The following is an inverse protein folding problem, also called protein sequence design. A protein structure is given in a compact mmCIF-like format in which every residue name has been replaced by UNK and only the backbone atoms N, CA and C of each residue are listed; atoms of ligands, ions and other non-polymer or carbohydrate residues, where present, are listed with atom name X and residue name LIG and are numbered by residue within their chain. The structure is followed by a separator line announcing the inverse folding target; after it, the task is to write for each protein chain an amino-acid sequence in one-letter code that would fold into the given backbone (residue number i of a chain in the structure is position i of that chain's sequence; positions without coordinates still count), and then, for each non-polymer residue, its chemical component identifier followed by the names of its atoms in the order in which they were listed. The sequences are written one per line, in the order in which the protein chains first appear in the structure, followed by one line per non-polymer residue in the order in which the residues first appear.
data_IF_603084384014
#
_entry.id   IF_603084384014
#
_cell.length_a   1.000
_cell.length_b   1.000
_cell.length_c   1.000
_cell.angle_alpha   90.00
_cell.angle_beta   90.00
_cell.angle_gamma   90.00
#
_symmetry.space_group_name_H-M   'P 1'
#
loop_
_entity.id
_entity.type
_entity.pdbx_description
1 polymer ?
#
# COMPACT_ATOMS: atom_id res chain seq x y z
N UNK A 1 -7.96 11.32 9.73
CA UNK A 1 -7.01 10.34 10.26
C UNK A 1 -6.11 9.85 9.69
N UNK A 2 -4.93 9.03 10.65
CA UNK A 2 -3.74 9.43 9.65
C UNK A 2 -3.75 7.59 9.14
N UNK A 3 -2.97 7.44 7.66
CA UNK A 3 -2.75 7.05 7.10
C UNK A 3 -0.91 6.53 6.95
N UNK A 4 -0.13 5.51 6.42
CA UNK A 4 1.34 5.54 6.41
C UNK A 4 1.69 4.37 5.68
N UNK A 5 2.69 5.40 4.94
CA UNK A 5 3.72 4.53 3.78
C UNK A 5 4.73 4.22 4.45
N UNK A 6 5.64 3.28 3.94
CA UNK A 6 7.03 2.95 3.67
C UNK A 6 7.16 2.44 2.11
N UNK A 7 7.86 3.61 1.43
CA UNK A 7 8.10 3.59 -0.01
C UNK A 7 10.18 4.43 0.10
N UNK A 8 10.28 3.75 -1.40
CA UNK A 8 11.15 4.59 -1.94
C UNK A 8 11.47 6.21 -2.12
N UNK A 9 9.67 6.42 -2.49
CA UNK A 9 9.48 7.86 -3.43
C UNK A 9 8.82 8.25 -2.13
N UNK A 10 8.51 9.58 -1.66
CA UNK A 10 7.99 10.20 -0.91
C UNK A 10 6.82 10.97 -1.59
N UNK A 11 6.11 10.42 -2.37
CA UNK A 11 4.87 11.01 -3.34
C UNK A 11 3.81 9.93 -2.88
N UNK A 12 2.58 10.39 -3.79
CA UNK A 12 1.07 9.72 -3.84
C UNK A 12 0.70 9.49 -5.48
N UNK A 13 2.15 9.34 -6.62
CA UNK A 13 1.80 8.94 -7.76
C UNK A 13 1.32 7.72 -8.13
N UNK A 14 1.52 6.65 -7.28
CA UNK A 14 1.08 5.25 -7.73
C UNK A 14 1.96 4.31 -8.65
N UNK A 15 3.13 5.17 -8.85
CA UNK A 15 4.17 4.66 -10.03
C UNK A 15 4.53 3.22 -9.69
N UNK A 16 4.33 3.02 -8.23
CA UNK A 16 5.06 1.48 -8.04
C UNK A 16 4.30 0.53 -8.70
N UNK A 17 2.81 0.79 -8.74
CA UNK A 17 1.58 0.52 -9.23
C UNK A 17 1.51 -0.30 -10.70
N UNK A 18 2.04 0.57 -11.56
CA UNK A 18 2.86 0.97 -12.76
C UNK A 18 3.80 -0.26 -13.06
N UNK A 19 4.46 -0.53 -12.40
CA UNK A 19 5.67 -1.32 -12.76
C UNK A 19 5.58 -2.59 -12.07
N UNK A 20 4.54 -3.07 -11.58
CA UNK A 20 4.29 -4.51 -10.93
C UNK A 20 3.29 -4.62 -10.48
N UNK A 21 2.95 -5.55 -10.42
CA UNK A 21 1.05 -6.34 -9.50
C UNK A 21 1.56 -6.42 -8.41
N UNK A 22 0.06 -6.46 -7.27
CA UNK A 22 0.38 -6.52 -6.00
C UNK A 22 -0.93 -7.42 -5.69
N UNK A 23 -1.33 -7.44 -4.60
CA UNK A 23 -2.46 -7.89 -4.30
C UNK A 23 -4.24 -7.57 -5.00
N UNK A 24 -4.12 -6.26 -5.08
CA UNK A 24 -5.44 -5.64 -5.18
C UNK A 24 -5.15 -4.68 -6.65
N UNK A 25 -3.81 -4.92 -7.19
CA UNK A 25 -4.36 -4.64 -8.91
C UNK A 25 -3.34 -5.10 -9.85
N UNK A 26 -3.53 -5.44 -11.22
CA UNK A 26 -2.30 -5.86 -12.28
C UNK A 26 -1.60 -4.62 -12.33
N UNK A 27 -0.59 -4.68 -13.05
CA UNK A 27 0.70 -3.85 -13.83
C UNK A 27 0.14 -3.05 -14.24
N UNK A 28 0.45 -2.00 -14.41
CA UNK A 28 0.29 -0.56 -15.60
C UNK A 28 -0.80 0.22 -14.85
N UNK A 29 -1.12 -0.08 -13.85
CA UNK A 29 -2.27 0.73 -13.23
C UNK A 29 -1.36 1.56 -11.84
N UNK A 30 -2.16 3.07 -11.75
CA UNK A 30 -1.08 3.82 -10.58
C UNK A 30 -2.54 3.45 -9.49
N UNK A 31 -1.92 3.28 -7.93
CA UNK A 31 -2.35 2.79 -6.90
C UNK A 31 -1.08 3.53 -5.91
N UNK A 32 -1.58 3.59 -4.82
CA UNK A 32 -0.93 3.97 -3.54
C UNK A 32 -0.94 3.20 -2.10
N UNK A 33 -0.37 2.07 -2.15
CA UNK A 33 -1.02 1.22 -0.56
C UNK A 33 -0.20 2.26 0.60
N UNK A 34 -1.43 2.40 1.61
CA UNK A 34 -1.24 2.65 3.12
C UNK A 34 -1.65 1.88 3.61
N UNK A 35 -1.14 1.88 5.09
CA UNK A 35 -1.68 1.07 5.97
C UNK A 35 -2.53 2.09 7.43
N UNK A 36 -2.70 1.03 7.98
CA UNK A 36 -3.66 1.98 9.38
C UNK A 36 -2.89 2.40 10.31
N UNK A 37 -1.53 1.94 10.91
CA UNK A 37 -0.04 2.34 11.31
C UNK A 37 0.98 1.54 10.61
N UNK A 38 2.25 2.29 11.29
CA UNK A 38 3.39 2.58 11.12
C UNK A 38 4.07 0.93 10.77
N UNK A 39 3.73 0.00 11.83
CA UNK A 39 3.85 -1.36 11.88
C UNK A 39 3.11 -2.09 11.08
N UNK A 40 2.52 -2.19 10.40
CA UNK A 40 1.37 -2.59 9.15
C UNK A 40 2.33 -2.31 7.98
N UNK A 41 2.17 -1.22 7.83
CA UNK A 41 3.42 -0.66 6.55
C UNK A 41 4.69 -1.13 6.47
N UNK A 42 5.39 -1.33 7.71
CA UNK A 42 6.39 -1.73 8.10
C UNK A 42 6.53 -3.35 7.47
N UNK A 43 5.13 -4.35 8.11
CA UNK A 43 5.08 -5.58 7.46
C UNK A 43 5.28 -5.93 6.56
N UNK A 44 3.79 -5.07 5.58
CA UNK A 44 3.64 -5.09 3.90
C UNK A 44 5.86 -4.59 3.30
N UNK A 45 6.12 -3.78 3.83
CA UNK A 45 7.46 -3.88 3.21
C UNK A 45 8.18 -4.63 3.17
N UNK A 46 8.55 -5.27 4.52
CA UNK A 46 9.45 -6.44 4.65
C UNK A 46 9.03 -7.59 4.19
N UNK A 47 7.49 -7.67 3.64
CA UNK A 47 7.11 -9.17 3.08
C UNK A 47 7.29 -9.09 1.33
N UNK A 48 7.30 -7.53 1.22
CA UNK A 48 7.89 -7.31 -0.45
C UNK A 48 9.28 -7.25 -0.06
N UNK A 49 10.23 -6.72 0.37
CA UNK A 49 11.48 -7.06 0.38
C UNK A 49 11.51 -8.73 0.01
N UNK A 50 11.26 -9.32 0.86
CA UNK A 50 11.84 -10.71 1.26
C UNK A 50 11.33 -11.32 -0.52
N UNK A 51 10.53 -10.62 -1.19
CA UNK A 51 10.18 -11.78 -2.27
C UNK A 51 11.62 -11.82 -3.47
N UNK A 52 12.14 -10.39 -2.77
CA UNK A 52 13.58 -9.75 -3.87
C UNK A 52 14.63 -10.42 -3.36
N UNK A 53 16.03 -9.70 -3.88
CA UNK A 53 17.45 -9.75 -3.29
C UNK A 53 17.32 -9.43 -2.09
N UNK A 54 17.47 -9.51 -0.59
CA UNK A 54 17.70 -9.29 0.73
C UNK A 54 19.28 -8.23 0.68
N UNK A 55 20.24 -8.46 -0.60
CA UNK A 55 21.23 -8.03 -0.65
C UNK A 55 20.77 -6.64 -1.11
N UNK A 56 19.77 -6.32 -1.26
CA UNK A 56 19.39 -4.94 -2.45
C UNK A 56 18.81 -4.18 -1.52
N UNK A 57 18.66 -4.50 -0.01
CA UNK A 57 18.14 -3.57 0.92
C UNK A 57 17.94 -1.89 0.71
N UNK A 58 17.65 -1.41 0.13
CA UNK A 58 17.78 0.06 0.05
C UNK A 58 17.75 1.08 1.29
N UNK A 59 18.88 1.53 1.36
CA UNK A 59 19.28 2.50 2.53
C UNK A 59 18.08 3.77 2.47
N UNK A 60 16.89 3.79 1.21
CA UNK A 60 16.43 4.92 1.36
C UNK A 60 15.12 4.75 1.36
N UNK A 61 14.41 4.10 2.26
CA UNK A 61 13.00 3.75 2.95
C UNK A 61 12.50 5.08 3.44
N UNK A 62 11.85 5.56 3.13
CA UNK A 62 11.01 6.87 3.96
C UNK A 62 9.93 6.19 4.44
N UNK A 63 9.56 6.69 5.59
CA UNK A 63 8.15 6.63 6.09
C UNK A 63 7.06 7.88 6.08
N UNK A 64 5.94 7.38 5.24
CA UNK A 64 5.24 9.04 4.89
C UNK A 64 4.25 8.57 6.02
N UNK A 65 3.80 9.60 6.81
CA UNK A 65 2.39 10.08 7.34
C UNK A 65 1.30 10.72 6.33
N UNK A 66 0.02 10.13 6.35
CA UNK A 66 -0.54 10.66 5.24
C UNK A 66 -1.44 11.53 5.74
N UNK A 67 -2.59 12.46 5.16
CA UNK A 67 -3.50 12.88 6.26
C UNK A 67 -4.88 12.39 5.36
N UNK A 68 -5.53 11.32 6.04
CA UNK A 68 -6.97 11.20 5.38
C UNK A 68 -8.23 11.82 5.61
N UNK A 69 -9.23 12.64 5.20
CA UNK A 69 -9.63 13.41 6.21
C UNK A 69 -11.05 12.02 6.16
N UNK A 70 -11.83 12.84 7.17
CA UNK A 70 -13.25 11.99 7.42
C UNK A 70 -14.12 12.18 6.27
N UNK A 71 -14.37 12.97 5.10
CA UNK A 71 -15.06 13.74 4.82
C UNK A 71 -15.20 13.25 2.84
N UNK A 72 -14.01 12.39 3.17
CA UNK A 72 -13.38 11.53 1.97
C UNK A 72 -13.92 10.66 1.50
N UNK A 73 -14.56 10.29 0.45
CA UNK A 73 -15.60 8.98 0.22
C UNK A 73 -14.79 8.15 0.56
N UNK A 74 -14.79 6.64 0.74
CA UNK A 74 -13.84 5.03 0.60
C UNK A 74 -15.46 4.72 0.32
N UNK A 75 -14.72 3.06 -0.10
CA UNK A 75 -15.39 2.25 -0.65
C UNK A 75 -14.38 0.98 0.58
N UNK A 76 -14.86 0.16 1.05
CA UNK A 76 -15.00 -0.67 2.21
C UNK A 76 -15.03 -2.15 1.67
N UNK A 77 -14.38 -3.12 1.40
CA UNK A 77 -14.22 -4.47 0.86
C UNK A 77 -14.10 -5.43 2.57
N UNK A 78 -15.47 -5.84 2.80
CA UNK A 78 -15.29 -6.33 3.64
C UNK A 78 -15.01 -7.72 3.39
N UNK A 79 -14.82 -8.22 4.62
CA UNK A 79 -14.11 -10.11 5.03
C UNK A 79 -15.19 -11.00 4.57
N UNK A 80 -16.58 -10.79 4.42
CA UNK A 80 -17.71 -11.07 4.58
C UNK A 80 -18.03 -11.47 2.79
N UNK A 81 -17.50 -10.45 2.05
CA UNK A 81 -17.78 -10.58 0.79
C UNK A 81 -16.45 -11.06 -0.18
N UNK A 82 -15.89 -11.24 0.78
CA UNK A 82 -14.29 -12.16 0.33
C UNK A 82 -14.78 -13.70 0.06
N UNK A 83 -14.14 -14.76 -0.77
CA UNK A 83 -13.85 -15.87 -1.08
C UNK A 83 -13.34 -16.34 0.36
N UNK A 84 -13.50 -17.59 0.87
CA UNK A 84 -12.74 -17.85 1.97
C UNK A 84 -10.93 -18.09 1.76
N UNK A 85 -11.02 -18.32 -0.15
CA UNK A 85 -9.63 -18.52 -0.55
C UNK A 85 -8.80 -17.38 -0.46
N UNK A 86 -9.86 -15.89 -0.43
CA UNK A 86 -9.00 -14.41 -0.93
C UNK A 86 -7.66 -14.18 -0.74
N UNK A 87 -7.23 -14.75 0.05
CA UNK A 87 -5.74 -14.79 0.50
C UNK A 87 -4.99 -15.36 -0.33
N UNK A 88 -5.18 -16.75 -1.17
CA UNK A 88 -4.43 -17.48 -2.54
C UNK A 88 -5.12 -16.67 -3.37
N UNK A 89 -6.22 -16.18 -4.31
CA UNK A 89 -7.43 -15.54 -5.30
C UNK A 89 -6.70 -14.53 -5.45
N UNK A 90 -5.72 -14.34 -6.23
CA UNK A 90 -5.06 -13.22 -6.62
C UNK A 90 -5.44 -12.40 -7.41
N UNK A 91 -6.47 -13.51 -8.36
CA UNK A 91 -7.26 -13.43 -9.51
C UNK A 91 -8.58 -12.33 -9.16
N UNK A 92 -8.92 -12.97 -8.03
CA UNK A 92 -10.23 -12.16 -7.47
C UNK A 92 -9.64 -10.91 -7.16
N UNK A 93 -8.89 -10.64 -6.10
CA UNK A 93 -8.72 -9.60 -5.18
C UNK A 93 -8.05 -8.15 -6.27
N UNK A 94 -7.56 -8.75 -7.20
CA UNK A 94 -7.00 -8.10 -8.21
C UNK A 94 -7.99 -7.21 -9.14
N UNK A 95 -8.74 -8.47 -9.80
CA UNK A 95 -9.67 -7.81 -10.48
C UNK A 95 -10.81 -6.96 -9.55
N UNK A 96 -10.92 -7.48 -8.30
CA UNK A 96 -11.91 -6.15 -7.48
C UNK A 96 -11.18 -4.38 -7.80
N UNK A 97 -9.92 -4.79 -6.99
CA UNK A 97 -9.10 -3.28 -7.38
C UNK A 97 -8.96 -2.71 -8.25
N UNK A 98 -9.04 -3.49 -9.74
CA UNK A 98 -9.00 -2.98 -11.46
C UNK A 98 -10.04 -2.29 -11.56
N UNK A 99 -11.22 -3.19 -10.97
CA UNK A 99 -12.27 -2.49 -10.97
C UNK A 99 -12.80 -1.39 -10.55
N UNK A 100 -12.41 -1.07 -9.32
CA UNK A 100 -12.38 -0.12 -8.62
C UNK A 100 -11.18 0.96 -8.69
N UNK A 101 -10.36 1.04 -9.49
CA UNK A 101 -9.73 1.78 -10.01
C UNK A 101 -9.87 2.24 -11.23
N UNK A 102 -10.27 1.96 -12.13
CA UNK A 102 -11.29 2.23 -13.46
C UNK A 102 -12.80 2.97 -13.04
N UNK A 103 -13.16 2.22 -12.36
CA UNK A 103 -14.72 3.35 -12.01
C UNK A 103 -14.39 4.66 -11.18
N UNK A 104 -13.29 4.92 -10.69
CA UNK A 104 -12.81 6.19 -9.97
C UNK A 104 -14.00 6.58 -9.25
N UNK A 105 -14.39 6.07 -8.74
CA UNK A 105 -16.04 6.44 -7.81
C UNK A 105 -15.58 6.66 -6.33
N UNK A 106 -14.63 6.03 -5.81
CA UNK A 106 -14.15 6.97 -4.60
C UNK A 106 -12.44 7.05 -4.63
N UNK A 107 -12.06 7.99 -4.08
CA UNK A 107 -10.53 7.84 -3.62
C UNK A 107 -10.13 6.31 -2.86
N UNK A 108 -10.79 6.54 -2.01
CA UNK A 108 -10.06 5.27 -1.27
C UNK A 108 -10.94 4.31 -1.12
N UNK A 109 -9.72 2.40 -1.38
CA UNK A 109 -10.24 1.05 -0.88
C UNK A 109 -9.64 1.34 0.29
N UNK A 110 -10.64 0.71 1.12
CA UNK A 110 -10.43 0.36 2.42
C UNK A 110 -10.72 -1.56 2.25
N UNK A 111 -9.17 -2.20 2.64
CA UNK A 111 -8.95 -3.40 2.38
C UNK A 111 -8.69 -4.32 3.22
N UNK A 112 -8.85 -5.55 3.73
CA UNK A 112 -8.38 -6.34 5.12
C UNK A 112 -6.79 -6.43 4.51
N UNK A 113 -6.04 -6.51 5.39
CA UNK A 113 -4.70 -7.32 5.41
C UNK A 113 -4.51 -8.59 5.13
N UNK A 114 -3.59 -9.04 4.70
CA UNK A 114 -3.51 -10.71 4.47
C UNK A 114 -2.56 -10.96 5.25
N UNK A 115 -1.80 -10.32 5.53
CA UNK A 115 -0.40 -10.40 6.24
C UNK A 115 -0.77 -10.76 8.15
N UNK A 116 -1.99 -9.47 8.40
CA UNK A 116 -1.56 -8.85 9.79
C UNK A 116 -3.48 -9.06 9.86
N UNK A 117 -3.89 -10.07 11.05
CA UNK A 117 -5.59 -10.16 11.36
C UNK A 117 -5.92 -8.75 11.81
N UNK A 118 -7.51 -8.19 11.74
CA UNK A 118 -7.35 -7.32 12.14
C UNK A 118 -6.92 -5.81 12.03
N UNK A 119 -5.69 -5.96 10.86
CA UNK A 119 -5.85 -4.77 10.31
C UNK A 119 -6.23 -4.45 9.34
N UNK A 120 -6.13 -3.16 8.72
CA UNK A 120 -6.66 -2.25 7.07
C UNK A 120 -5.74 -1.87 6.69
N UNK A 121 -5.88 -2.05 5.03
CA UNK A 121 -5.43 -1.34 4.07
C UNK A 121 -5.80 -0.24 3.78
N UNK A 122 -5.03 0.77 3.23
CA UNK A 122 -5.82 2.01 2.43
C UNK A 122 -5.29 1.63 1.02
N UNK A 123 -6.12 1.55 -0.26
CA UNK A 123 -5.15 2.01 -1.48
C UNK A 123 -6.16 3.32 -2.00
N UNK A 124 -5.54 4.37 -2.19
CA UNK A 124 -5.15 5.37 -2.78
C UNK A 124 -5.31 5.50 -4.31
N UNK A 125 -6.62 5.99 -5.22
CA UNK A 125 -6.10 6.31 -6.61
C UNK A 125 -6.11 7.38 -6.90
N UNK A 126 -4.31 7.47 -7.59
CA UNK A 126 -3.81 8.75 -7.93
C UNK A 126 -4.78 9.52 -8.89
N UNK A 127 -5.75 8.66 -9.87
CA UNK A 127 -6.46 9.46 -10.80
C UNK A 127 -7.71 10.15 -10.42
N UNK A 128 -8.13 10.05 -9.00
CA UNK A 128 -9.09 10.43 -8.25
C UNK A 128 -8.80 11.92 -8.22
N UNK A 129 -9.76 12.70 -8.62
CA UNK A 129 -9.98 14.55 -7.61
C UNK A 129 -9.51 14.71 -6.66
N UNK A 130 -9.87 13.96 -5.58
CA UNK A 130 -9.34 14.40 -4.41
C UNK A 130 -8.11 13.94 -3.77
N UNK A 131 -6.98 13.50 -5.10
CA UNK A 131 -5.83 13.14 -4.45
C UNK A 131 -4.94 14.13 -5.62
N UNK A 132 -5.51 15.13 -6.37
CA UNK A 132 -5.37 15.78 -7.34
C UNK A 132 -5.10 17.38 -7.19
N UNK A 133 -4.20 17.94 -7.52
CA UNK A 133 -3.15 17.49 -8.36
C UNK A 133 -2.30 17.56 -6.84
N UNK A 134 -1.58 16.00 -7.15
CA UNK A 134 -0.48 15.39 -5.89
C UNK A 134 -0.10 16.57 -5.07
N UNK A 135 -0.50 16.59 -3.45
CA UNK A 135 -0.01 17.62 -2.40
C UNK A 135 -0.61 18.87 -1.96
N UNK A 136 -1.88 18.46 -3.14
CA UNK A 136 -2.19 19.92 -2.87
C UNK A 136 -4.62 19.11 -3.09
N UNK A 137 -4.72 17.97 -3.06
CA UNK A 137 -5.53 17.23 -2.99
C UNK A 137 -6.02 17.25 -1.27
N UNK A 138 -7.45 16.71 -1.31
CA UNK A 138 -7.19 16.69 0.12
C UNK A 138 -6.95 15.50 1.06
N UNK A 139 -6.39 14.40 0.26
CA UNK A 139 -5.56 13.69 1.06
C UNK A 139 -4.11 13.90 0.64
N UNK A 140 -3.07 14.65 1.35
CA UNK A 140 -1.77 15.09 1.38
C UNK A 140 -0.87 14.36 2.54
N UNK A 141 0.58 14.48 2.32
CA UNK A 141 1.67 13.79 3.14
C UNK A 141 1.93 14.81 4.16
N UNK A 142 1.92 14.69 5.01
CA UNK A 142 1.70 15.70 6.33
C UNK A 142 3.06 15.24 7.12
N UNK A 143 3.87 13.99 7.21
CA UNK A 143 5.70 13.91 7.37
C UNK A 143 6.32 12.95 6.73
N UNK A 144 7.34 13.46 5.92
CA UNK A 144 8.32 12.11 5.57
C UNK A 144 9.23 11.93 6.35
N UNK A 145 10.01 10.71 6.72
CA UNK A 145 11.34 10.78 7.49
C UNK A 145 12.00 9.56 6.91
N UNK A 146 13.36 9.47 7.28
CA UNK A 146 13.85 8.13 6.62
C UNK A 146 13.76 7.11 7.48
N UNK A 147 13.00 5.93 7.16
CA UNK A 147 13.70 4.67 8.23
C UNK A 147 14.14 3.80 7.57
N UNK A 148 15.31 4.26 8.31
CA UNK A 148 16.16 2.76 8.76
C UNK A 148 15.56 1.15 9.03
N UNK A 149 15.31 0.44 8.49
CA UNK A 149 15.21 -1.32 8.98
C UNK A 149 16.34 -1.50 9.50
N UNK A 150 15.44 -1.65 10.81
CA UNK A 150 16.66 -2.42 11.78
C UNK A 150 17.52 -4.22 10.97
N UNK A 151 18.65 -3.87 11.39
CA UNK A 151 19.08 -5.40 10.65
C UNK A 151 18.91 -6.69 10.89
N UNK A 152 18.34 -6.47 12.84
CA UNK A 152 17.47 -7.86 13.19
C UNK A 152 16.32 -8.34 12.62
N UNK A 153 15.93 -7.69 11.27
CA UNK A 153 14.73 -8.12 10.54
C UNK A 153 15.45 -8.89 9.65
N UNK A 154 16.14 -8.89 9.21
CA UNK A 154 16.82 -9.60 7.92
C UNK A 154 18.07 -10.62 8.56
N UNK A 155 18.35 -10.94 9.55
CA UNK A 155 19.50 -11.51 10.14
C UNK A 155 18.62 -12.82 9.71
N UNK A 156 19.37 -14.05 9.03
CA UNK A 156 19.49 -15.41 8.86
C UNK A 156 18.93 -15.21 7.51
N UNK A 157 18.87 -14.59 7.29
CA UNK A 157 18.13 -14.66 5.23
C UNK A 157 19.13 -14.61 4.17
N UNK A 158 20.47 -14.33 4.64
CA UNK A 158 20.96 -14.34 3.96
C UNK A 158 21.46 -15.97 3.89
N UNK A 159 21.47 -16.71 2.98
CA UNK A 159 22.28 -17.97 2.82
C UNK A 159 23.31 -18.02 2.68
N UNK A 160 24.18 -18.46 3.71
CA UNK A 160 25.78 -18.84 3.45
C UNK A 160 26.15 -19.31 2.39
N UNK A 161 26.92 -18.86 1.38
CA UNK A 161 27.31 -19.71 0.12
C UNK A 161 27.88 -20.94 0.22
#
# INVERSE_FOLDING_TARGET
MRIYRISHFADLSGDGGRRASARWHHKGRPVVYCASNAAAAMLEAIAYIARGDPALLPSTFQLLEIELPDDVNREIVSLDWLPADWKQNLAHTRSLGDNWLQLQATAVLVVPSALAPDTTHFLLNPAHPELLPPGQGKIHIVRVEQYPFDSRLFEGQVRKP
#
